data_IF_390287797032
#
_entry.id   IF_390287797032
#
_cell.length_a   1.000
_cell.length_b   1.000
_cell.length_c   1.000
_cell.angle_alpha   90.00
_cell.angle_beta   90.00
_cell.angle_gamma   90.00
#
_symmetry.space_group_name_H-M   'P 1'
#
loop_
_entity.id
_entity.type
_entity.pdbx_description
1 polymer ?
#
# COMPACT_ATOMS: atom_id res chain seq x y z
N UNK A 1 -11.80 6.19 46.15
CA UNK A 1 -10.97 6.16 44.72
C UNK A 1 -11.42 5.84 43.22
N UNK A 2 -11.90 6.80 42.49
CA UNK A 2 -12.57 6.21 41.40
C UNK A 2 -11.38 5.42 40.09
N UNK A 3 -11.49 4.56 39.60
CA UNK A 3 -10.68 3.58 38.97
C UNK A 3 -10.92 4.37 37.92
N UNK A 4 -9.52 4.81 36.78
CA UNK A 4 -9.71 5.16 35.99
C UNK A 4 -9.80 4.37 34.89
N UNK A 5 -11.11 4.09 34.78
CA UNK A 5 -11.45 3.70 33.24
C UNK A 5 -10.51 3.92 31.94
N UNK A 6 -9.81 2.67 31.89
CA UNK A 6 -9.23 3.03 30.03
C UNK A 6 -10.32 2.30 29.10
N UNK A 7 -10.96 3.33 28.74
CA UNK A 7 -11.77 3.51 27.79
C UNK A 7 -10.54 3.44 26.47
N UNK A 8 -10.56 2.27 26.47
CA UNK A 8 -9.80 1.80 25.13
C UNK A 8 -10.75 1.55 23.84
N UNK A 9 -10.83 2.66 23.47
CA UNK A 9 -11.97 3.56 22.64
C UNK A 9 -11.70 2.15 21.43
N UNK A 10 -12.59 0.89 20.93
CA UNK A 10 -11.87 0.29 20.05
C UNK A 10 -11.55 0.85 18.52
N UNK A 11 -10.57 0.43 17.73
CA UNK A 11 -9.65 1.04 17.28
C UNK A 11 -10.89 0.88 15.55
N UNK A 12 -11.63 2.24 15.43
CA UNK A 12 -12.80 1.63 14.68
C UNK A 12 -11.85 1.37 13.21
N UNK A 13 -12.17 -0.02 12.73
CA UNK A 13 -11.59 -0.08 11.08
C UNK A 13 -11.84 1.08 10.66
N UNK A 14 -11.12 1.30 9.75
CA UNK A 14 -10.57 2.19 9.05
C UNK A 14 -11.28 1.79 7.81
N UNK A 15 -12.38 2.83 6.95
CA UNK A 15 -12.96 2.31 5.88
C UNK A 15 -11.91 1.73 4.82
N UNK A 16 -10.83 2.35 4.93
CA UNK A 16 -9.64 1.87 3.83
C UNK A 16 -9.18 0.11 4.00
N UNK A 17 -9.32 -0.23 5.18
CA UNK A 17 -8.48 -1.87 5.78
C UNK A 17 -9.21 -2.49 5.10
N UNK A 18 -10.53 -2.78 4.55
CA UNK A 18 -11.09 -4.11 4.03
C UNK A 18 -10.67 -3.41 2.58
N UNK A 19 -10.71 -2.38 1.66
CA UNK A 19 -9.96 -1.83 0.48
C UNK A 19 -8.60 -2.68 0.71
N UNK A 20 -7.87 -1.75 1.94
CA UNK A 20 -6.43 -2.38 1.58
C UNK A 20 -6.30 -3.73 1.57
N UNK A 21 -6.82 -4.44 2.48
CA UNK A 21 -6.76 -5.91 2.58
C UNK A 21 -7.00 -6.91 1.41
N UNK A 22 -7.99 -6.07 0.50
CA UNK A 22 -8.86 -7.12 -0.80
C UNK A 22 -7.64 -6.66 -1.59
N UNK A 23 -7.18 -5.18 -2.29
CA UNK A 23 -6.14 -5.37 -2.97
C UNK A 23 -5.00 -5.61 -2.60
N UNK A 24 -4.37 -5.50 -1.61
CA UNK A 24 -2.78 -6.60 -1.38
C UNK A 24 -3.33 -7.85 -1.21
N UNK A 25 -4.22 -8.55 -1.57
CA UNK A 25 -4.35 -9.92 -1.48
C UNK A 25 -4.68 -10.18 -3.00
N UNK A 26 -5.32 -9.38 -3.80
CA UNK A 26 -5.06 -9.94 -5.13
C UNK A 26 -3.85 -9.23 -5.74
N UNK A 27 -3.11 -8.45 -5.34
CA UNK A 27 -1.79 -8.62 -5.96
C UNK A 27 -0.97 -9.45 -5.69
N UNK A 28 -1.17 -10.38 -4.50
CA UNK A 28 -0.18 -11.22 -4.10
C UNK A 28 -0.65 -12.53 -5.12
N UNK A 29 -2.28 -12.77 -4.94
CA UNK A 29 -2.50 -13.97 -6.11
C UNK A 29 -1.82 -13.48 -7.83
N UNK A 30 -1.66 -12.37 -8.01
CA UNK A 30 -1.51 -12.15 -9.28
C UNK A 30 0.20 -12.39 -9.64
N UNK A 31 1.10 -12.45 -8.65
CA UNK A 31 2.64 -12.78 -8.64
C UNK A 31 2.94 -14.05 -8.38
N UNK A 32 1.79 -14.66 -7.97
CA UNK A 32 2.43 -15.62 -7.27
C UNK A 32 3.11 -16.34 -8.10
N UNK A 33 2.24 -16.42 -9.77
CA UNK A 33 2.65 -17.23 -10.86
C UNK A 33 4.07 -17.08 -11.22
N UNK A 34 4.43 -15.80 -11.18
CA UNK A 34 5.74 -15.28 -11.54
C UNK A 34 7.19 -15.65 -10.57
N UNK A 35 6.50 -16.52 -9.65
CA UNK A 35 7.87 -17.10 -8.47
C UNK A 35 8.27 -18.08 -9.27
N UNK A 36 7.47 -18.75 -10.14
CA UNK A 36 8.53 -19.70 -10.91
C UNK A 36 9.81 -19.28 -11.80
N UNK A 37 9.85 -17.96 -12.16
CA UNK A 37 11.14 -17.38 -12.38
C UNK A 37 12.07 -16.79 -11.47
N UNK A 38 13.57 -17.23 -12.36
CA UNK A 38 14.34 -16.62 -11.61
C UNK A 38 15.00 -15.55 -11.82
N UNK A 39 13.49 -14.73 -11.55
CA UNK A 39 13.45 -12.93 -11.02
C UNK A 39 13.58 -12.50 -9.66
N UNK A 40 14.03 -11.39 -9.34
CA UNK A 40 14.37 -10.98 -7.99
C UNK A 40 13.23 -10.25 -7.68
N UNK A 41 12.40 -9.06 -8.83
CA UNK A 41 10.90 -8.73 -8.40
C UNK A 41 9.92 -9.76 -7.83
N UNK A 42 9.44 -10.73 -8.33
CA UNK A 42 8.69 -11.56 -7.92
C UNK A 42 8.83 -11.56 -5.68
N UNK A 43 9.49 -12.30 -5.89
CA UNK A 43 9.88 -12.63 -4.01
C UNK A 43 9.92 -11.22 -3.40
N UNK A 44 10.68 -10.09 -4.07
CA UNK A 44 10.43 -9.15 -3.03
C UNK A 44 9.27 -8.23 -3.01
N UNK A 45 8.72 -8.09 -4.28
CA UNK A 45 7.13 -7.52 -4.30
C UNK A 45 6.14 -8.44 -3.12
N UNK A 46 6.31 -9.75 -3.35
CA UNK A 46 5.66 -10.64 -2.63
C UNK A 46 5.68 -10.44 -0.74
N UNK A 47 6.35 -9.99 -0.58
CA UNK A 47 7.16 -9.65 0.52
C UNK A 47 6.85 -8.58 1.46
N UNK A 48 7.05 -7.44 0.05
CA UNK A 48 6.52 -6.01 0.40
C UNK A 48 4.97 -6.29 0.44
N UNK A 49 4.42 -6.74 -0.12
CA UNK A 49 2.82 -6.74 -0.34
C UNK A 49 2.28 -7.70 0.94
N UNK A 50 3.08 -8.72 1.57
CA UNK A 50 2.78 -9.35 2.51
C UNK A 50 2.66 -8.29 3.95
N UNK A 51 4.21 -7.33 4.00
CA UNK A 51 4.06 -6.23 4.82
C UNK A 51 2.83 -4.72 5.07
N UNK A 52 2.37 -4.76 3.93
CA UNK A 52 1.55 -3.89 3.65
C UNK A 52 0.18 -4.62 4.20
N UNK A 53 0.17 -5.79 3.87
CA UNK A 53 -1.52 -6.54 4.28
C UNK A 53 -1.03 -6.56 5.98
N UNK A 54 -0.11 -6.79 6.74
CA UNK A 54 -0.01 -6.66 7.91
C UNK A 54 -0.15 -4.99 8.45
N UNK A 55 0.04 -4.34 8.09
CA UNK A 55 0.14 -2.36 8.03
C UNK A 55 -1.09 -2.16 8.25
N UNK A 56 -2.08 -3.08 7.00
CA UNK A 56 -3.68 -2.46 7.11
C UNK A 56 -4.58 -2.32 8.38
N UNK A 57 -3.85 -3.76 9.08
CA UNK A 57 -4.77 -3.65 10.46
C UNK A 57 -4.20 -2.35 11.86
N UNK A 58 -3.54 -2.15 11.21
CA UNK A 58 -3.03 -0.59 11.76
C UNK A 58 -2.07 0.88 11.32
N UNK A 59 -3.62 1.47 10.65
CA UNK A 59 -2.85 2.72 9.86
C UNK A 59 -2.92 4.28 10.57
N UNK A 60 -1.10 3.87 10.88
CA UNK A 60 -0.86 5.40 11.41
C UNK A 60 -0.04 5.96 10.73
N UNK A 61 0.13 6.93 11.09
CA UNK A 61 1.32 8.27 9.76
C UNK A 61 2.55 7.15 9.66
N UNK A 62 3.15 6.77 10.44
CA UNK A 62 4.23 5.90 10.42
C UNK A 62 4.57 4.88 9.73
N UNK A 63 3.24 4.08 10.15
CA UNK A 63 3.21 2.65 9.29
C UNK A 63 2.61 3.49 7.62
N UNK A 64 1.79 4.35 7.01
CA UNK A 64 1.60 5.22 5.97
C UNK A 64 2.65 5.51 5.19
N UNK A 65 3.54 6.07 5.75
CA UNK A 65 5.02 6.65 5.12
C UNK A 65 5.94 5.20 5.12
N UNK A 66 6.19 4.39 5.42
CA UNK A 66 6.40 3.04 5.57
C UNK A 66 6.18 2.47 4.17
N UNK A 67 4.39 2.32 4.36
CA UNK A 67 3.99 1.70 3.36
C UNK A 67 4.06 2.11 2.17
N UNK A 68 4.06 3.56 1.95
CA UNK A 68 4.52 4.21 0.22
C UNK A 68 5.47 4.27 0.60
N UNK A 69 6.22 4.50 0.87
CA UNK A 69 8.13 3.92 0.16
C UNK A 69 8.29 2.87 -0.02
N UNK A 70 7.80 1.64 0.34
CA UNK A 70 7.67 0.45 0.09
C UNK A 70 6.97 -0.19 -1.07
N UNK A 71 5.83 1.18 -1.18
CA UNK A 71 5.21 0.47 -2.39
C UNK A 71 5.94 0.60 -3.88
N UNK A 72 6.36 2.27 -3.75
CA UNK A 72 7.44 2.92 -4.74
C UNK A 72 9.02 2.39 -4.76
N UNK A 73 9.12 1.46 -3.79
CA UNK A 73 10.15 0.81 -3.99
C UNK A 73 9.86 -0.79 -5.27
N UNK A 74 8.98 -1.41 -4.39
CA UNK A 74 8.18 -2.43 -5.06
C UNK A 74 7.73 -2.19 -6.34
N UNK A 75 7.21 -1.12 -6.79
CA UNK A 75 6.69 -0.70 -7.78
C UNK A 75 8.18 -0.52 -9.26
N UNK A 76 9.13 0.21 -8.54
CA UNK A 76 10.34 0.31 -9.39
C UNK A 76 11.18 -0.75 -9.95
N UNK A 77 11.46 -1.37 -8.74
CA UNK A 77 12.02 -2.94 -9.16
C UNK A 77 11.22 -3.78 -9.49
N UNK A 78 9.55 -3.84 -9.87
CA UNK A 78 9.29 -4.81 -10.77
C UNK A 78 8.65 -4.21 -12.62
N UNK A 79 8.70 -2.52 -12.40
CA UNK A 79 9.36 -1.58 -13.80
C UNK A 79 10.73 -2.42 -14.19
N UNK A 80 11.91 -2.23 -13.71
CA UNK A 80 12.96 -2.47 -14.42
C UNK A 80 13.16 -4.06 -14.49
N UNK A 81 13.02 -4.87 -14.29
CA UNK A 81 12.48 -6.22 -14.15
C UNK A 81 12.12 -6.80 -15.22
N UNK A 82 10.82 -5.78 -15.34
CA UNK A 82 9.69 -5.52 -16.68
C UNK A 82 9.99 -5.36 -17.94
N UNK A 83 10.98 -3.78 -18.09
CA UNK A 83 11.13 -2.83 -18.66
C UNK A 83 12.40 -4.15 -19.62
N UNK A 84 13.29 -4.95 -18.56
CA UNK A 84 14.53 -5.24 -19.12
C UNK A 84 14.12 -6.84 -19.40
N UNK A 85 13.35 -7.07 -18.87
CA UNK A 85 12.75 -8.66 -18.63
C UNK A 85 11.69 -9.13 -20.13
N UNK A 86 12.70 -10.12 -20.64
CA UNK A 86 12.55 -11.11 -21.66
C UNK A 86 10.86 -11.14 -21.53
N UNK A 87 9.80 -10.62 -21.86
CA UNK A 87 8.15 -10.96 -21.59
C UNK A 87 7.52 -11.23 -23.32
N UNK A 88 8.62 -11.91 -24.08
CA UNK A 88 8.52 -12.04 -25.57
C UNK A 88 7.09 -13.11 -25.52
N UNK A 89 6.15 -13.30 -26.71
CA UNK A 89 5.26 -13.95 -26.86
C UNK A 89 5.94 -15.30 -27.50
N UNK A 90 7.37 -14.64 -28.34
CA UNK A 90 8.15 -15.88 -29.01
C UNK A 90 8.52 -17.10 -28.07
N UNK A 91 8.53 -16.98 -26.37
CA UNK A 91 9.45 -18.03 -25.90
C UNK A 91 8.41 -19.08 -25.11
N UNK A 92 6.85 -18.78 -25.45
CA UNK A 92 6.55 -20.09 -25.11
C UNK A 92 5.21 -20.68 -26.23
N UNK A 93 6.23 -20.69 -27.46
CA UNK A 93 5.53 -21.90 -28.51
C UNK A 93 5.19 -23.20 -27.91
N UNK A 94 3.74 -23.32 -27.47
CA UNK A 94 3.52 -24.30 -26.67
C UNK A 94 3.17 -25.15 -28.36
N UNK A 95 4.07 -26.33 -28.07
CA UNK A 95 3.69 -26.90 -30.32
C UNK A 95 2.74 -27.16 -30.07
N UNK A 96 2.77 -27.93 -32.13
CA UNK A 96 1.85 -27.74 -32.50
C UNK A 96 0.60 -28.10 -32.87
N UNK A 97 0.43 -29.01 -31.59
CA UNK A 97 -1.15 -29.23 -30.33
C UNK A 97 -1.97 -28.27 -30.31
N UNK A 98 -2.99 -28.18 -30.62
CA UNK A 98 -3.89 -26.99 -29.76
C UNK A 98 -3.98 -27.47 -28.39
N UNK A 99 -3.82 -28.15 -27.96
CA UNK A 99 -3.49 -28.14 -26.15
C UNK A 99 -2.40 -27.77 -25.80
N UNK A 100 -1.07 -27.83 -26.23
CA UNK A 100 -0.27 -26.69 -26.08
C UNK A 100 -0.05 -25.81 -26.27
N UNK A 101 -0.95 -25.43 -27.43
CA UNK A 101 -0.42 -23.63 -28.39
C UNK A 101 -1.31 -22.92 -27.02
N UNK A 102 -2.68 -23.70 -26.91
CA UNK A 102 -3.41 -22.82 -25.56
C UNK A 102 -2.46 -22.56 -23.70
N UNK A 103 -2.08 -23.90 -23.80
CA UNK A 103 -0.92 -24.06 -22.37
C UNK A 103 0.46 -23.08 -22.35
N UNK A 104 0.73 -22.67 -23.78
CA UNK A 104 1.61 -21.69 -23.81
C UNK A 104 1.45 -20.15 -23.89
N UNK A 105 -0.36 -20.04 -24.23
CA UNK A 105 -1.16 -18.82 -24.13
C UNK A 105 -1.21 -18.67 -22.42
N UNK A 106 -1.56 -19.43 -22.11
CA UNK A 106 -1.78 -19.65 -20.40
C UNK A 106 -0.67 -19.15 -19.29
N UNK A 107 0.47 -19.55 -20.11
CA UNK A 107 1.84 -19.40 -19.46
C UNK A 107 2.09 -18.28 -19.52
N UNK A 108 1.75 -17.58 -20.64
CA UNK A 108 2.20 -16.29 -21.14
C UNK A 108 1.57 -15.10 -19.95
N UNK A 109 0.05 -15.37 -20.43
CA UNK A 109 -0.66 -14.41 -19.48
C UNK A 109 -0.12 -14.53 -17.95
N UNK A 110 0.05 -16.03 -17.48
CA UNK A 110 0.55 -16.09 -16.00
C UNK A 110 2.12 -15.23 -15.60
N UNK A 111 2.68 -15.36 -16.83
CA UNK A 111 4.20 -14.75 -16.20
C UNK A 111 4.70 -13.18 -16.68
N UNK A 112 3.72 -12.63 -17.68
CA UNK A 112 3.41 -11.60 -17.98
C UNK A 112 2.49 -11.05 -17.70
N UNK A 113 1.41 -11.03 -18.20
CA UNK A 113 0.14 -9.89 -18.19
C UNK A 113 -0.33 -10.06 -16.32
N UNK A 114 -0.23 -11.12 -15.45
CA UNK A 114 -0.72 -11.13 -14.80
C UNK A 114 0.34 -9.86 -13.57
N UNK A 115 1.36 -10.55 -13.44
CA UNK A 115 2.40 -9.63 -12.87
C UNK A 115 2.32 -7.93 -13.33
N UNK A 116 1.92 -7.72 -14.27
CA UNK A 116 1.83 -6.67 -14.91
C UNK A 116 0.72 -5.65 -14.50
N UNK A 117 -0.28 -6.35 -14.37
CA UNK A 117 -1.87 -6.09 -13.64
C UNK A 117 -1.64 -5.87 -11.86
N UNK A 118 -0.35 -7.04 -10.93
CA UNK A 118 0.02 -6.54 -9.58
C UNK A 118 0.11 -5.44 -9.48
N UNK A 119 1.12 -5.43 -10.28
CA UNK A 119 2.28 -4.04 -10.24
C UNK A 119 1.03 -2.53 -10.31
N UNK A 120 -0.10 -2.36 -11.16
CA UNK A 120 -1.01 -1.41 -11.03
C UNK A 120 -2.16 -1.33 -9.73
N UNK A 121 -1.93 -2.79 -9.29
CA UNK A 121 -2.87 -3.06 -8.21
C UNK A 121 -1.94 -2.31 -7.30
N UNK A 122 -0.99 -2.64 -6.96
CA UNK A 122 0.23 -1.75 -6.24
C UNK A 122 0.55 -0.19 -6.51
N UNK A 123 0.57 0.40 -7.37
CA UNK A 123 -0.27 1.67 -7.66
C UNK A 123 -0.82 2.16 -6.95
N UNK A 124 -2.16 1.49 -7.08
CA UNK A 124 -3.55 1.95 -6.08
C UNK A 124 -3.59 1.79 -4.90
N UNK A 125 -2.69 0.79 -4.21
CA UNK A 125 -2.78 0.94 -2.85
C UNK A 125 -1.90 1.52 -2.25
N UNK A 126 -0.47 2.22 -2.58
CA UNK A 126 0.22 3.04 -2.64
C UNK A 126 -0.50 4.74 -2.65
N UNK A 127 -1.29 4.80 -3.88
CA UNK A 127 -2.57 6.09 -3.62
C UNK A 127 -3.39 6.25 -2.35
N UNK A 128 -3.27 4.76 -1.83
CA UNK A 128 -4.58 5.32 -0.84
C UNK A 128 -3.61 5.09 0.23
N UNK A 129 -2.24 4.55 0.59
CA UNK A 129 -2.16 4.99 1.71
C UNK A 129 -1.33 6.58 1.69
N UNK A 130 -1.08 7.21 0.48
CA UNK A 130 -0.68 8.46 0.53
C UNK A 130 -2.10 9.09 0.60
N UNK A 131 -3.31 8.93 0.68
CA UNK A 131 -4.49 9.53 1.04
C UNK A 131 -4.72 9.75 2.38
N UNK A 132 -4.10 7.96 3.05
CA UNK A 132 -4.28 7.91 4.88
C UNK A 132 -3.35 8.71 5.49
N UNK A 133 -2.30 9.21 5.03
CA UNK A 133 -1.40 10.13 5.55
C UNK A 133 -1.71 12.00 5.35
N UNK A 134 -2.34 11.91 3.98
CA UNK A 134 -2.71 13.12 4.09
C UNK A 134 -3.92 13.64 5.60
N UNK A 135 -4.77 12.59 5.34
CA UNK A 135 -5.86 12.96 6.43
C UNK A 135 -5.21 13.02 8.00
N UNK A 136 -4.24 12.24 8.10
CA UNK A 136 -3.11 12.29 9.28
C UNK A 136 -2.76 13.67 9.68
N UNK A 137 -2.04 13.82 8.71
CA UNK A 137 -1.50 15.30 8.50
C UNK A 137 -2.37 16.64 8.79
N UNK A 138 -3.24 15.89 8.09
CA UNK A 138 -4.63 17.56 8.27
C UNK A 138 -5.11 17.33 9.76
N UNK A 139 -5.36 16.17 10.23
CA UNK A 139 -6.24 16.11 11.61
C UNK A 139 -4.70 16.48 12.77
N UNK A 140 -3.51 15.93 12.67
CA UNK A 140 -2.12 16.65 13.39
C UNK A 140 -2.52 17.90 13.33
N UNK A 141 -2.25 18.84 12.18
CA UNK A 141 -2.25 19.91 11.78
C UNK A 141 -3.38 20.97 12.42
N UNK A 142 -4.46 20.36 12.48
CA UNK A 142 -5.90 21.12 12.74
C UNK A 142 -5.54 20.94 14.19
N UNK A 143 -5.27 19.56 14.91
CA UNK A 143 -5.64 20.14 16.56
C UNK A 143 -4.61 21.24 17.22
N UNK A 144 -2.83 20.62 16.17
CA UNK A 144 -1.85 21.95 16.49
C UNK A 144 -2.61 23.45 16.29
N UNK A 145 -3.19 23.61 15.38
CA UNK A 145 -3.84 24.86 15.19
C UNK A 145 -4.91 25.40 16.14
N UNK A 146 -5.42 24.39 16.85
CA UNK A 146 -7.06 24.74 18.05
C UNK A 146 -5.91 24.50 19.21
N UNK A 147 -5.04 23.66 19.42
CA UNK A 147 -4.58 24.24 20.83
C UNK A 147 -3.73 25.38 21.02
N UNK A 148 -3.28 26.33 19.84
CA UNK A 148 -2.39 27.24 19.88
C UNK A 148 -3.50 28.15 20.10
N UNK A 149 -4.83 28.18 19.51
CA UNK A 149 -5.86 29.05 19.51
C UNK A 149 -6.43 28.90 21.38
N UNK A 150 -6.42 28.32 21.78
CA UNK A 150 -6.56 28.03 23.41
C UNK A 150 -5.86 28.51 24.40
N UNK A 151 -4.49 28.79 23.60
CA UNK A 151 -3.21 28.75 24.69
C UNK A 151 -2.37 30.49 24.60
N UNK A 152 -3.54 31.27 23.89
CA UNK A 152 -3.61 32.60 23.81
C UNK A 152 -4.41 33.01 24.97
N UNK A 153 -3.48 33.73 26.06
CA UNK A 153 -4.58 34.02 27.36
C UNK A 153 -4.57 35.93 26.19
N UNK A 154 -5.70 36.10 26.32
CA UNK A 154 -5.86 37.62 26.37
C UNK A 154 -5.22 38.62 27.32
N UNK A 155 -4.33 38.89 26.92
CA UNK A 155 -3.61 40.28 27.98
C UNK A 155 -4.24 41.57 27.69
N UNK A 156 -5.75 41.55 27.82
CA UNK A 156 -6.42 42.56 27.98
C UNK A 156 -6.62 42.90 29.56
N UNK A 157 -6.03 42.76 30.34
CA UNK A 157 -6.89 43.00 31.55
C UNK A 157 -5.43 44.43 32.33
N UNK A 158 -6.68 45.81 32.45
CA UNK A 158 -5.95 46.60 32.94
C UNK A 158 -4.62 47.10 33.23
N UNK A 159 -5.15 48.27 32.40
CA UNK A 159 -4.28 49.72 32.42
C UNK A 159 -5.77 50.16 33.36
N UNK A 160 -5.58 49.71 34.35
CA UNK A 160 -5.88 51.07 35.23
C UNK A 160 -5.48 52.44 35.64
N UNK A 161 -5.52 53.64 34.96
CA UNK A 161 -5.26 54.79 35.72
C UNK A 161 -6.15 54.73 37.07
N UNK A 162 -5.57 55.70 38.06
CA UNK A 162 -6.12 56.36 39.40
C UNK A 162 -4.98 56.23 40.46
#
# INVERSE_FOLDING_TARGET
MPRPTSTTIPNRFSPFTPILISLTTLSIYLITSALTLNRLSPPVFLTISLGLLLASYHPSLGTALIAISSAIFANLLLAIDYIHGECWYGVMVGGESWHKERLGELGWYRLCVQPAQAWWIMVLVGLIWLVIAFIEISRIYNARKNKKRILLPTEETQSQPI
#
